data_IF_373766664651
#
_entry.id   IF_373766664651
#
_cell.length_a   1.000
_cell.length_b   1.000
_cell.length_c   1.000
_cell.angle_alpha   90.00
_cell.angle_beta   90.00
_cell.angle_gamma   90.00
#
_symmetry.space_group_name_H-M   'P 1'
#
loop_
_entity.id
_entity.type
_entity.pdbx_description
1 polymer ?
#
# COMPACT_ATOMS: atom_id res chain seq x y z
N UNK A 1 -4.73 -3.64 16.85
CA UNK A 1 -4.34 -2.81 15.76
C UNK A 1 -4.67 -4.02 14.59
N UNK A 2 -4.67 -4.80 14.08
CA UNK A 2 -5.06 -5.95 13.14
C UNK A 2 -6.56 -5.69 12.55
N UNK A 3 -7.44 -5.85 13.89
CA UNK A 3 -9.14 -5.20 13.26
C UNK A 3 -9.22 -4.18 12.91
N UNK A 4 -8.64 -3.23 13.49
CA UNK A 4 -8.36 -1.77 12.93
C UNK A 4 -8.28 -1.79 11.06
N UNK A 5 -6.98 -2.48 11.17
CA UNK A 5 -6.49 -2.31 9.68
C UNK A 5 -7.08 -2.81 8.47
N UNK A 6 -8.06 -3.99 9.07
CA UNK A 6 -8.56 -5.31 8.33
C UNK A 6 -9.27 -4.63 7.87
N UNK A 7 -10.80 -4.01 8.50
CA UNK A 7 -11.63 -2.57 8.62
C UNK A 7 -11.20 -1.35 7.54
N UNK A 8 -10.12 -0.65 7.67
CA UNK A 8 -10.13 0.33 6.94
C UNK A 8 -9.61 0.03 5.38
N UNK A 9 -8.81 -1.40 5.25
CA UNK A 9 -8.51 -2.15 3.89
C UNK A 9 -9.64 -2.40 3.63
N UNK A 10 -10.75 -2.79 3.98
CA UNK A 10 -12.13 -3.87 3.56
C UNK A 10 -12.74 -2.57 2.97
N UNK A 11 -12.72 -1.79 3.73
CA UNK A 11 -14.20 -0.51 3.54
C UNK A 11 -13.62 0.13 1.82
N UNK A 12 -12.23 0.63 1.49
CA UNK A 12 -11.81 1.10 0.62
C UNK A 12 -11.50 0.39 -0.41
N UNK A 13 -11.00 -0.90 -0.29
CA UNK A 13 -10.93 -1.59 -1.99
C UNK A 13 -12.30 -1.40 -2.50
N UNK A 14 -13.66 -1.71 -2.10
CA UNK A 14 -14.31 -1.29 -3.02
C UNK A 14 -14.81 -0.59 -3.32
N UNK A 15 -14.92 0.57 -2.18
CA UNK A 15 -15.17 2.14 -2.73
C UNK A 15 -14.07 2.94 -4.18
N UNK A 16 -12.90 2.04 -3.81
CA UNK A 16 -11.91 2.82 -5.48
C UNK A 16 -12.18 2.14 -6.23
N UNK A 17 -12.40 0.81 -6.60
CA UNK A 17 -12.76 0.13 -7.89
C UNK A 17 -14.35 0.90 -7.81
N UNK A 18 -15.28 1.19 -7.35
CA UNK A 18 -16.60 1.39 -7.99
C UNK A 18 -16.46 2.63 -8.34
N UNK A 19 -15.76 3.60 -7.71
CA UNK A 19 -15.38 4.98 -8.17
C UNK A 19 -14.88 5.33 -9.65
N UNK A 20 -13.83 4.19 -9.53
CA UNK A 20 -13.16 3.59 -10.95
C UNK A 20 -14.12 3.66 -12.03
N UNK A 21 -14.81 2.41 -11.78
CA UNK A 21 -15.65 1.64 -12.70
C UNK A 21 -17.07 2.85 -13.01
N UNK A 22 -17.26 3.41 -12.03
CA UNK A 22 -18.17 4.58 -12.11
C UNK A 22 -17.91 5.94 -12.84
N UNK A 23 -16.50 6.10 -13.36
CA UNK A 23 -15.76 7.43 -13.71
C UNK A 23 -16.15 7.14 -14.99
N UNK A 24 -16.10 6.26 -16.14
CA UNK A 24 -15.81 5.55 -17.81
C UNK A 24 -17.38 4.72 -18.42
N UNK A 25 -17.46 5.01 -19.42
CA UNK A 25 -18.92 4.50 -19.61
C UNK A 25 -18.59 2.98 -19.77
N UNK A 26 -19.50 2.30 -20.33
CA UNK A 26 -19.16 0.54 -19.35
C UNK A 26 -18.76 -0.27 -20.88
N UNK A 27 -18.74 0.48 -21.89
CA UNK A 27 -17.72 0.01 -23.07
C UNK A 27 -16.25 0.14 -22.90
N UNK A 28 -16.08 0.70 -21.82
CA UNK A 28 -14.77 0.94 -21.50
C UNK A 28 -14.32 0.24 -19.79
N UNK A 29 -15.23 -0.42 -19.17
CA UNK A 29 -14.96 -1.35 -18.42
C UNK A 29 -13.99 -1.71 -17.78
N UNK A 30 -13.94 -3.02 -19.05
CA UNK A 30 -12.47 -3.73 -19.25
C UNK A 30 -11.48 -2.99 -19.36
N UNK A 31 -11.04 -1.95 -20.10
CA UNK A 31 -9.82 -1.20 -19.95
C UNK A 31 -9.62 -0.74 -18.53
N UNK A 32 -10.54 -0.06 -17.81
CA UNK A 32 -10.59 0.44 -16.76
C UNK A 32 -9.70 -0.32 -15.48
N UNK A 33 -10.42 -1.60 -15.75
CA UNK A 33 -10.36 -2.25 -14.40
C UNK A 33 -8.87 -3.17 -14.80
N UNK A 34 -8.43 -3.40 -16.01
CA UNK A 34 -7.10 -3.68 -15.98
C UNK A 34 -6.26 -2.64 -15.56
N UNK A 35 -6.19 -1.36 -15.82
CA UNK A 35 -5.11 -0.21 -15.81
C UNK A 35 -5.72 0.18 -14.28
N UNK A 36 -6.83 -0.86 -13.69
CA UNK A 36 -6.95 -0.45 -12.17
C UNK A 36 -5.65 -1.46 -11.18
N UNK A 37 -6.29 -2.95 -12.20
CA UNK A 37 -5.26 -4.27 -11.47
C UNK A 37 -3.96 -3.60 -12.25
N UNK A 38 -3.24 -3.45 -13.17
CA UNK A 38 -2.12 -3.06 -13.28
C UNK A 38 -1.29 -1.78 -12.47
N UNK A 39 -2.10 -1.19 -11.87
CA UNK A 39 -1.37 0.15 -10.90
C UNK A 39 -1.46 -0.44 -9.18
N UNK A 40 -2.13 -1.12 -9.03
CA UNK A 40 -2.27 -2.14 -7.61
C UNK A 40 -1.36 -2.99 -8.37
N UNK A 41 -0.95 -4.05 -9.03
CA UNK A 41 0.03 -4.60 -9.23
C UNK A 41 1.76 -4.06 -8.74
N UNK A 42 1.48 -2.86 -9.39
CA UNK A 42 2.73 -1.86 -9.54
C UNK A 42 2.87 -1.05 -8.09
N UNK A 43 1.78 -0.70 -7.76
CA UNK A 43 1.54 -0.17 -6.58
C UNK A 43 2.39 -0.89 -5.29
N UNK A 44 1.72 -2.26 -5.14
CA UNK A 44 2.19 -3.08 -4.68
C UNK A 44 4.14 -3.45 -4.69
N UNK A 45 4.60 -4.02 -5.90
CA UNK A 45 5.75 -4.04 -6.04
C UNK A 45 6.62 -2.62 -5.78
N UNK A 46 6.28 -1.27 -5.78
CA UNK A 46 7.14 -0.14 -5.54
C UNK A 46 6.78 -0.11 -3.67
N UNK A 47 5.80 -0.55 -2.93
CA UNK A 47 5.90 -0.73 -1.78
C UNK A 47 6.61 -1.79 -0.77
N UNK A 48 6.49 -2.95 -1.71
CA UNK A 48 7.61 -4.22 -1.38
C UNK A 48 9.05 -3.27 -1.20
N UNK A 49 9.37 -2.51 -2.39
CA UNK A 49 10.85 -2.18 -3.18
C UNK A 49 10.80 -1.00 -2.05
N UNK A 50 10.30 0.23 -1.50
CA UNK A 50 10.70 0.82 -0.81
C UNK A 50 10.60 0.36 0.64
N UNK A 51 9.26 -0.12 1.29
CA UNK A 51 10.18 -0.88 2.65
C UNK A 51 11.12 -2.10 2.69
N UNK A 52 11.46 -2.34 1.58
CA UNK A 52 12.44 -3.64 1.73
C UNK A 52 14.17 -2.37 1.77
N UNK A 53 14.27 -1.51 0.94
CA UNK A 53 15.51 -0.65 0.75
C UNK A 53 15.41 0.58 2.21
N UNK A 54 13.96 0.47 2.65
CA UNK A 54 14.23 1.31 4.07
C UNK A 54 14.80 0.56 5.23
N UNK A 55 14.56 -1.72 5.15
CA UNK A 55 14.70 -2.06 6.42
C UNK A 55 16.28 -2.45 6.04
N UNK A 56 16.49 -2.35 4.78
CA UNK A 56 18.23 -2.62 4.55
C UNK A 56 19.10 -1.31 4.93
N UNK A 57 18.75 -0.29 4.58
CA UNK A 57 19.12 1.46 5.37
C UNK A 57 19.22 1.06 6.85
N UNK A 58 18.51 0.57 7.95
CA UNK A 58 18.45 0.86 8.83
C UNK A 58 18.83 -0.44 9.56
N UNK A 59 19.90 -1.46 8.80
CA UNK A 59 20.58 -2.73 9.28
C UNK A 59 19.47 -4.08 9.91
N UNK A 60 18.40 -4.15 9.06
CA UNK A 60 17.65 -5.35 8.87
C UNK A 60 18.91 -6.51 8.39
N UNK A 61 18.80 -7.24 8.69
CA UNK A 61 19.83 -8.28 7.93
C UNK A 61 18.67 -8.97 7.19
N UNK A 62 18.03 -8.09 6.12
CA UNK A 62 17.52 -9.12 5.28
C UNK A 62 18.25 -9.44 3.86
N UNK A 63 19.83 -9.45 3.35
CA UNK A 63 20.49 -9.70 2.41
C UNK A 63 21.22 -10.76 2.54
N UNK A 64 21.11 -11.52 3.60
CA UNK A 64 22.06 -12.16 4.00
C UNK A 64 21.27 -13.85 4.25
N UNK A 65 21.97 -14.96 3.12
CA UNK A 65 21.63 -15.72 2.87
C UNK A 65 22.90 -16.59 4.38
N UNK A 66 22.02 -16.92 5.50
CA UNK A 66 22.84 -18.16 6.17
C UNK A 66 22.91 -17.07 7.53
N UNK A 67 22.71 -16.15 7.90
CA UNK A 67 22.93 -15.47 9.20
C UNK A 67 22.11 -15.95 10.17
N UNK A 68 23.18 -17.12 10.79
CA UNK A 68 22.56 -17.34 12.12
C UNK A 68 22.04 -16.32 13.01
N UNK A 69 20.56 -16.26 13.37
CA UNK A 69 19.74 -15.91 14.32
C UNK A 69 20.49 -15.47 15.68
N UNK A 70 21.72 -15.24 15.70
CA UNK A 70 21.95 -14.98 17.44
C UNK A 70 22.54 -13.82 17.33
N UNK A 71 21.26 -13.07 17.41
CA UNK A 71 21.66 -11.40 18.05
C UNK A 71 20.45 -11.57 18.47
N UNK A 72 20.26 -10.94 19.93
CA UNK A 72 19.23 -10.09 19.89
C UNK A 72 18.70 -8.74 19.21
N UNK A 73 18.05 -8.78 19.14
CA UNK A 73 16.80 -7.74 18.29
C UNK A 73 17.63 -6.35 19.06
N UNK A 74 18.73 -5.75 18.76
CA UNK A 74 19.03 -4.64 19.79
C UNK A 74 18.78 -3.26 19.99
N UNK A 75 17.63 -3.07 18.63
CA UNK A 75 16.79 -1.97 18.22
C UNK A 75 15.60 -2.06 17.75
N UNK A 76 14.35 -1.41 18.11
CA UNK A 76 13.12 -0.91 17.81
C UNK A 76 13.47 -0.35 16.56
N UNK A 77 14.44 0.49 16.05
CA UNK A 77 14.67 1.59 15.11
C UNK A 77 13.99 1.44 13.69
N UNK A 78 14.28 0.30 13.33
CA UNK A 78 14.00 -0.40 11.52
C UNK A 78 12.56 -0.37 11.74
N UNK A 79 12.18 -1.28 12.87
CA UNK A 79 10.40 -1.45 13.00
C UNK A 79 9.80 -0.17 12.83
N UNK A 80 10.28 0.62 13.88
CA UNK A 80 9.28 1.87 13.93
C UNK A 80 9.57 2.83 12.47
N UNK A 81 10.48 2.82 11.62
CA UNK A 81 10.88 3.28 10.18
C UNK A 81 9.71 2.89 9.48
N UNK A 82 9.44 1.42 9.59
CA UNK A 82 8.52 1.07 8.53
C UNK A 82 7.49 1.24 8.64
N UNK A 83 7.26 1.41 10.32
CA UNK A 83 5.37 1.95 10.67
C UNK A 83 5.48 3.17 9.77
N UNK A 84 6.25 4.19 10.33
CA UNK A 84 6.04 5.91 10.16
C UNK A 84 5.80 5.80 8.42
N UNK A 85 7.07 5.33 7.68
CA UNK A 85 6.88 4.85 6.11
C UNK A 85 5.44 4.67 5.50
N UNK A 86 4.99 3.37 6.13
CA UNK A 86 3.65 3.12 6.02
C UNK A 86 2.26 3.54 6.56
N UNK A 87 2.62 4.42 7.20
CA UNK A 87 1.32 5.69 7.62
C UNK A 87 1.77 6.30 6.96
N UNK A 88 2.75 6.89 6.51
CA UNK A 88 2.74 8.23 5.40
C UNK A 88 2.36 7.71 3.68
N UNK A 89 2.31 6.64 3.64
CA UNK A 89 2.08 6.23 2.38
C UNK A 89 0.44 6.29 1.99
N UNK A 90 -0.28 5.72 3.55
CA UNK A 90 -1.68 5.37 3.62
C UNK A 90 -2.24 6.55 3.87
N UNK A 91 -1.36 8.00 4.76
CA UNK A 91 -2.22 9.17 4.66
C UNK A 91 -1.98 9.52 3.16
N UNK A 92 -0.87 9.78 2.76
CA UNK A 92 -1.11 10.44 0.95
C UNK A 92 -2.19 9.43 0.44
N UNK A 93 -2.34 8.24 0.45
CA UNK A 93 -3.47 7.17 -0.14
C UNK A 93 -5.02 7.98 0.46
N UNK A 94 -5.19 8.30 1.21
CA UNK A 94 -5.96 8.94 2.11
C UNK A 94 -6.10 10.54 1.78
N UNK A 95 -5.45 11.34 1.34
CA UNK A 95 -5.04 12.90 0.75
C UNK A 95 -6.02 12.77 -0.66
N UNK A 96 -5.55 11.49 -1.34
CA UNK A 96 -5.70 11.57 -2.85
C UNK A 96 -7.49 11.07 -3.03
N UNK A 97 -7.84 10.33 -1.81
CA UNK A 97 -9.16 9.90 -2.12
C UNK A 97 -9.78 11.32 -1.46
N UNK A 98 -9.75 12.33 -0.69
CA UNK A 98 -10.26 13.50 -0.54
C UNK A 98 -9.79 14.02 -1.46
N UNK A 99 -9.29 14.23 -1.95
CA UNK A 99 -9.38 15.24 -3.18
C UNK A 99 -9.69 14.77 -4.50
N UNK A 100 -10.68 13.64 -4.45
CA UNK A 100 -10.93 13.12 -5.65
C UNK A 100 -12.62 13.55 -5.45
N UNK A 101 -12.95 14.09 -6.52
CA UNK A 101 -13.99 14.78 -7.00
C UNK A 101 -15.30 13.66 -7.61
N UNK A 102 -16.39 13.62 -6.43
CA UNK A 102 -17.11 13.45 -6.82
C UNK A 102 -18.09 13.55 -7.79
N UNK A 103 -18.09 12.27 -8.65
CA UNK A 103 -18.88 12.34 -9.55
C UNK A 103 -20.28 11.28 -9.72
N UNK A 104 -21.20 11.83 -9.94
CA UNK A 104 -22.61 11.23 -9.96
C UNK A 104 -22.17 9.69 -10.07
N UNK A 105 -23.38 8.73 -9.56
CA UNK A 105 -23.16 7.18 -9.99
C UNK A 105 -24.19 6.99 -11.27
N UNK A 106 -23.72 6.54 -11.72
CA UNK A 106 -24.67 6.48 -13.48
C UNK A 106 -24.70 5.21 -13.48
#
# INVERSE_FOLDING_TARGET
>A
LTICIGLGTGTTFPVTTVSVQNAVDRMHLGVATGVLTFLRSLGSALGVAMLGAIALGFGLPLAGEGVAVAGHVASAQPFVMIFLVAAGTLGLGLITLTLMPEKELR
#
